data_IF_454138250672
#
_entry.id   IF_454138250672
#
_cell.length_a   1.000
_cell.length_b   1.000
_cell.length_c   1.000
_cell.angle_alpha   90.00
_cell.angle_beta   90.00
_cell.angle_gamma   90.00
#
_symmetry.space_group_name_H-M   'P 1'
#
loop_
_entity.id
_entity.type
_entity.pdbx_description
1 polymer ?
#
# COMPACT_ATOMS: atom_id res chain seq x y z
N UNK A 1 6.91 -1.07 4.82
CA UNK A 1 6.04 -1.14 3.62
C UNK A 1 6.11 -2.38 3.19
N UNK A 2 7.12 -3.04 2.65
CA UNK A 2 7.24 -4.44 2.03
C UNK A 2 5.86 -5.54 2.53
N UNK A 3 5.45 -5.43 4.08
CA UNK A 3 4.36 -6.18 4.35
C UNK A 3 3.33 -6.13 3.80
N UNK A 4 3.29 -4.68 3.57
CA UNK A 4 1.82 -4.09 3.13
C UNK A 4 1.83 -4.19 1.79
N UNK A 5 2.86 -4.24 1.00
CA UNK A 5 2.48 -4.53 -0.27
C UNK A 5 2.27 -6.19 -0.73
N UNK A 6 2.68 -6.80 0.06
CA UNK A 6 2.79 -8.28 -0.03
C UNK A 6 0.92 -8.57 0.32
N UNK A 7 0.87 -7.76 1.79
CA UNK A 7 -0.31 -8.14 1.84
C UNK A 7 -2.03 -7.88 0.80
N UNK A 8 -1.18 -6.40 0.22
CA UNK A 8 -2.66 -5.83 -0.46
C UNK A 8 -2.37 -6.57 -1.94
N UNK A 9 -1.11 -7.16 -2.49
CA UNK A 9 -1.18 -8.13 -3.70
C UNK A 9 -1.73 -9.38 -3.29
N UNK A 10 -2.02 -9.92 -2.10
CA UNK A 10 -2.49 -11.41 -2.21
C UNK A 10 -1.57 -12.19 -2.02
N UNK A 11 -0.16 -11.81 -1.22
CA UNK A 11 1.55 -12.93 -0.67
C UNK A 11 0.17 -13.47 0.43
N UNK A 12 -0.51 -13.00 1.14
CA UNK A 12 -0.96 -13.61 2.39
C UNK A 12 -2.22 -13.88 2.21
N UNK A 13 -2.98 -15.36 2.96
CA UNK A 13 -4.09 -15.34 3.09
C UNK A 13 -4.43 -15.17 4.48
N UNK A 14 -5.11 -13.74 4.37
CA UNK A 14 -6.12 -13.02 5.26
C UNK A 14 -7.59 -13.52 5.24
N UNK A 15 -7.80 -14.49 6.15
CA UNK A 15 -9.38 -14.47 6.48
C UNK A 15 -10.34 -12.85 6.79
N UNK A 16 -9.72 -12.42 7.39
CA UNK A 16 -10.33 -11.10 7.77
C UNK A 16 -9.04 -10.01 7.37
N UNK A 17 -9.43 -9.17 6.43
CA UNK A 17 -8.64 -7.62 6.36
C UNK A 17 -8.73 -6.67 7.42
N UNK A 18 -7.64 -6.56 8.25
CA UNK A 18 -7.49 -5.24 8.93
C UNK A 18 -6.93 -3.84 8.11
N UNK A 19 -6.58 -3.63 6.78
CA UNK A 19 -6.28 -3.14 6.25
C UNK A 19 -7.25 -3.31 5.18
N UNK A 20 -7.54 -1.35 4.56
CA UNK A 20 -8.63 -1.47 3.57
C UNK A 20 -7.77 -0.75 2.47
N UNK A 21 -8.48 -0.59 1.70
CA UNK A 21 -7.99 0.20 0.11
C UNK A 21 -9.30 1.42 0.50
N UNK A 22 -9.02 2.72 0.02
CA UNK A 22 -9.89 4.01 0.31
C UNK A 22 -10.81 3.88 -1.02
N UNK A 23 -12.22 3.88 -0.69
CA UNK A 23 -12.62 4.18 -2.01
C UNK A 23 -13.38 4.92 -2.93
N UNK A 24 -12.44 6.08 -2.73
CA UNK A 24 -12.51 6.80 -3.35
C UNK A 24 -11.75 6.80 -4.40
N UNK A 25 -11.87 7.71 -5.50
CA UNK A 25 -11.50 8.29 -6.74
C UNK A 25 -10.28 9.14 -6.53
N UNK A 26 -9.28 8.76 -5.70
CA UNK A 26 -7.75 9.03 -5.14
C UNK A 26 -7.47 10.33 -6.83
N UNK A 27 -7.83 11.67 -6.41
CA UNK A 27 -7.23 12.43 -7.72
C UNK A 27 -5.91 12.58 -7.61
N UNK A 28 -4.77 11.88 -6.41
CA UNK A 28 -3.63 12.77 -6.23
C UNK A 28 -2.98 11.61 -5.30
N UNK A 29 -1.81 11.26 -5.46
CA UNK A 29 -0.95 9.77 -4.99
C UNK A 29 -0.89 9.08 -5.70
N UNK A 30 -0.71 7.86 -5.43
CA UNK A 30 -0.75 6.89 -5.83
C UNK A 30 -2.51 5.89 -5.86
N UNK A 31 -2.75 4.86 -6.67
CA UNK A 31 -3.92 4.24 -6.90
C UNK A 31 -4.14 3.10 -5.61
N UNK A 32 -3.26 2.51 -4.73
CA UNK A 32 -3.25 1.77 -3.77
C UNK A 32 -3.71 2.32 -2.44
N UNK A 33 -3.91 3.56 -2.16
CA UNK A 33 -3.97 4.09 -1.20
C UNK A 33 -4.91 2.77 -0.04
N UNK A 34 -4.50 3.22 1.27
CA UNK A 34 -5.10 3.00 2.33
C UNK A 34 -6.63 3.40 2.87
N UNK A 35 -7.56 3.29 3.07
CA UNK A 35 -8.37 4.17 4.16
C UNK A 35 -7.93 4.56 5.49
N UNK A 36 -7.38 5.98 5.98
CA UNK A 36 -7.37 6.38 7.31
C UNK A 36 -8.46 6.53 7.93
N UNK A 37 -9.07 5.71 9.04
CA UNK A 37 -9.90 5.84 10.12
C UNK A 37 -9.63 6.96 10.54
N UNK A 38 -10.85 8.17 10.64
CA UNK A 38 -10.95 9.09 12.23
C UNK A 38 -10.09 8.65 13.56
N UNK A 39 -9.69 9.45 14.25
CA UNK A 39 -9.54 9.30 15.30
C UNK A 39 -9.65 10.60 15.97
N UNK A 40 -10.26 10.73 17.43
CA UNK A 40 -10.39 11.93 18.37
C UNK A 40 -9.37 11.89 19.25
N UNK A 41 -9.11 11.29 19.88
CA UNK A 41 -7.38 10.81 20.51
C UNK A 41 -6.41 10.89 19.90
N UNK A 42 -6.07 11.52 20.39
CA UNK A 42 -4.01 11.39 19.83
C UNK A 42 -2.97 10.68 20.36
N UNK A 43 -3.53 9.70 21.10
CA UNK A 43 -3.06 8.21 21.59
C UNK A 43 -3.66 7.59 20.07
N UNK A 44 -4.41 7.62 19.97
CA UNK A 44 -5.00 7.07 18.92
C UNK A 44 -4.22 6.98 17.12
N UNK A 45 -3.28 8.23 17.21
CA UNK A 45 -2.80 8.65 16.21
C UNK A 45 -1.42 7.96 16.01
N UNK A 46 -1.10 7.49 17.30
CA UNK A 46 0.24 7.24 17.50
C UNK A 46 0.27 5.15 17.80
N UNK A 47 -0.26 4.79 17.33
CA UNK A 47 -1.21 3.44 16.88
C UNK A 47 -0.28 2.60 15.66
N UNK A 48 0.62 1.92 15.65
CA UNK A 48 1.14 1.21 14.64
C UNK A 48 0.38 0.84 12.84
N UNK A 49 -1.32 0.86 13.04
CA UNK A 49 -2.01 0.76 12.15
C UNK A 49 -1.72 2.09 11.28
N UNK A 50 -2.16 2.93 12.48
CA UNK A 50 -1.90 4.14 11.25
C UNK A 50 -0.99 4.89 11.20
N UNK A 51 0.58 4.82 11.55
CA UNK A 51 1.73 4.79 11.07
C UNK A 51 1.97 4.06 9.31
N UNK A 52 1.55 3.12 10.09
CA UNK A 52 1.86 2.07 8.36
C UNK A 52 0.68 2.53 7.66
N UNK A 53 -0.25 2.92 7.42
CA UNK A 53 -1.23 3.74 6.55
C UNK A 53 -0.54 4.79 6.37
N UNK A 54 0.06 5.90 7.42
CA UNK A 54 0.42 7.17 6.68
C UNK A 54 1.64 6.91 6.14
N UNK A 55 2.95 6.18 6.24
CA UNK A 55 4.03 5.90 5.72
C UNK A 55 3.82 5.06 4.21
N UNK A 56 2.26 4.34 3.86
CA UNK A 56 2.13 3.83 2.65
C UNK A 56 1.69 4.74 1.80
N UNK A 57 0.29 5.45 2.46
CA UNK A 57 -0.52 6.90 1.59
C UNK A 57 1.02 7.86 1.06
N UNK A 58 1.74 8.23 1.90
CA UNK A 58 3.23 9.06 1.46
C UNK A 58 3.84 8.43 0.28
N UNK A 59 4.00 7.43 0.02
CA UNK A 59 4.14 6.60 -1.18
C UNK A 59 4.08 7.23 -2.63
N UNK A 60 5.10 7.36 -3.23
CA UNK A 60 4.73 8.11 -4.66
C UNK A 60 4.14 6.13 -5.73
N UNK A 61 3.56 6.85 -6.65
CA UNK A 61 2.83 5.70 -7.54
C UNK A 61 4.28 4.36 -7.81
N UNK A 62 5.25 5.28 -8.25
CA UNK A 62 6.25 4.59 -8.93
C UNK A 62 6.41 3.28 -8.16
N UNK A 63 6.97 3.90 -6.79
CA UNK A 63 7.53 2.55 -5.75
C UNK A 63 6.15 1.60 -5.27
N UNK A 64 4.90 1.56 -5.90
CA UNK A 64 3.71 0.74 -5.20
C UNK A 64 3.56 0.03 -6.47
N UNK A 65 3.77 0.58 -7.87
CA UNK A 65 3.79 0.41 -9.17
C UNK A 65 5.07 -0.83 -9.49
N UNK A 66 6.29 -1.22 -8.43
CA UNK A 66 7.72 -1.36 -9.52
C UNK A 66 7.11 -2.91 -9.26
N UNK A 67 6.49 -3.25 -10.60
CA UNK A 67 6.04 -4.48 -10.89
C UNK A 67 7.86 -5.62 -11.50
N UNK A 68 8.05 -6.42 -10.67
CA UNK A 68 9.27 -6.86 -10.74
C UNK A 68 9.05 -8.22 -12.24
N UNK A 69 8.23 -7.81 -12.92
CA UNK A 69 7.94 -8.30 -14.51
C UNK A 69 8.48 -7.38 -15.55
N UNK A 70 9.29 -6.33 -15.02
CA UNK A 70 10.10 -5.27 -16.41
C UNK A 70 11.61 -6.03 -16.19
N UNK A 71 12.08 -6.75 -15.20
CA UNK A 71 13.16 -7.28 -15.67
C UNK A 71 13.27 -8.66 -16.50
N UNK A 72 12.19 -8.99 -16.98
CA UNK A 72 12.43 -10.62 -17.93
C UNK A 72 12.74 -9.82 -19.74
N UNK A 73 12.37 -8.36 -19.63
CA UNK A 73 12.35 -7.73 -21.15
C UNK A 73 13.88 -7.59 -21.80
N UNK A 74 14.56 -7.27 -21.10
CA UNK A 74 16.16 -7.29 -21.40
C UNK A 74 16.64 -8.92 -21.62
N UNK A 75 16.27 -10.00 -22.01
CA UNK A 75 17.04 -10.93 -23.07
C UNK A 75 16.74 -10.28 -24.49
N UNK A 76 17.85 -9.78 -24.67
CA UNK A 76 18.40 -9.35 -26.46
C UNK A 76 18.82 -10.85 -26.56
N UNK A 77 18.66 -11.18 -28.55
CA UNK A 77 18.68 -12.47 -28.81
C UNK A 77 20.41 -12.15 -29.44
N UNK A 78 21.36 -12.38 -29.13
CA UNK A 78 22.45 -12.98 -30.53
C UNK A 78 21.44 -14.09 -31.37
#
# INVERSE_FOLDING_TARGET
MIEVFKYLHGYYDVGQPQLHLASGRELRGHSLKLRKDRYSLDLRENFFSHRVIDEWNNLTEEKVKVNNNERDMEGTPF
#
